data_IF_007381555355
#
_entry.id   IF_007381555355
#
_cell.length_a   1.000
_cell.length_b   1.000
_cell.length_c   1.000
_cell.angle_alpha   90.00
_cell.angle_beta   90.00
_cell.angle_gamma   90.00
#
_symmetry.space_group_name_H-M   'P 1'
#
loop_
_entity.id
_entity.type
_entity.pdbx_description
1 polymer ?
#
# COMPACT_ATOMS: atom_id res chain seq x y z
N UNK A 1 50.44 -9.83 38.77
CA UNK A 1 49.11 -10.80 38.48
C UNK A 1 48.88 -10.75 37.34
N UNK A 2 49.18 -11.55 36.41
CA UNK A 2 49.09 -11.54 34.81
C UNK A 2 47.59 -12.62 35.07
N UNK A 3 47.05 -13.47 36.36
CA UNK A 3 45.40 -13.88 35.39
C UNK A 3 43.99 -12.86 35.24
N UNK A 4 44.81 -11.88 35.92
CA UNK A 4 43.76 -10.63 36.63
C UNK A 4 43.76 -10.12 34.91
N UNK A 5 44.82 -9.65 34.21
CA UNK A 5 44.96 -9.05 33.10
C UNK A 5 44.25 -9.72 32.02
N UNK A 6 44.54 -11.04 31.94
CA UNK A 6 43.43 -11.51 30.79
C UNK A 6 41.81 -11.76 30.65
N UNK A 7 41.67 -11.74 32.19
CA UNK A 7 40.14 -12.21 32.50
C UNK A 7 39.40 -10.32 31.92
N UNK A 8 40.13 -9.25 32.21
CA UNK A 8 39.87 -7.75 32.44
C UNK A 8 39.63 -7.66 30.62
N UNK A 9 40.74 -8.10 29.65
CA UNK A 9 40.26 -8.12 28.40
C UNK A 9 39.04 -8.82 27.77
N UNK A 10 39.39 -10.37 28.30
CA UNK A 10 38.08 -11.26 27.82
C UNK A 10 36.70 -10.89 28.72
N UNK A 11 36.63 -10.09 29.47
CA UNK A 11 35.40 -9.59 29.91
C UNK A 11 35.18 -7.96 28.98
N UNK A 12 35.87 -7.29 28.91
CA UNK A 12 35.67 -6.11 28.07
C UNK A 12 35.59 -6.73 26.57
N UNK A 13 36.02 -7.44 25.66
CA UNK A 13 35.90 -8.33 24.52
C UNK A 13 34.35 -8.61 24.57
N UNK A 14 33.69 -9.35 25.77
CA UNK A 14 32.45 -10.24 25.86
C UNK A 14 31.59 -8.93 26.19
N UNK A 15 31.68 -7.77 26.57
CA UNK A 15 31.00 -6.65 26.99
C UNK A 15 30.39 -5.65 25.85
N UNK A 16 31.96 -5.70 24.55
CA UNK A 16 31.75 -5.08 24.05
C UNK A 16 30.67 -5.97 22.74
N UNK A 17 31.24 -7.34 22.72
CA UNK A 17 30.38 -7.72 21.74
C UNK A 17 28.67 -8.03 22.00
N UNK A 18 28.58 -8.04 23.30
CA UNK A 18 27.00 -7.84 24.19
C UNK A 18 26.21 -6.60 23.35
N UNK A 19 27.20 -5.04 23.22
CA UNK A 19 26.83 -3.98 23.10
C UNK A 19 26.35 -3.92 21.75
N UNK A 20 27.55 -4.54 20.99
CA UNK A 20 27.58 -4.53 19.48
C UNK A 20 26.46 -4.83 19.10
N UNK A 21 26.02 -6.39 19.66
CA UNK A 21 24.65 -7.20 19.03
C UNK A 21 22.89 -6.69 19.34
N UNK A 22 23.19 -5.86 20.40
CA UNK A 22 21.93 -4.71 20.78
C UNK A 22 21.63 -3.63 20.53
N UNK A 23 22.70 -2.83 19.52
CA UNK A 23 22.90 -1.76 19.24
C UNK A 23 22.52 -2.06 17.85
N UNK A 24 23.13 -3.70 16.70
CA UNK A 24 22.61 -3.63 15.16
C UNK A 24 21.37 -4.37 15.53
N UNK A 25 20.98 -5.17 17.00
CA UNK A 25 19.52 -5.25 17.09
C UNK A 25 18.17 -4.63 16.65
N UNK A 26 18.65 -3.15 17.48
CA UNK A 26 17.76 -1.70 17.85
C UNK A 26 17.98 -1.11 16.34
N UNK A 27 18.90 -1.38 15.37
CA UNK A 27 19.28 -0.69 14.44
C UNK A 27 18.22 -1.13 13.91
N UNK A 28 17.85 -2.96 13.76
CA UNK A 28 16.94 -3.33 12.57
C UNK A 28 15.91 -3.30 12.80
N UNK A 29 15.40 -2.93 14.20
CA UNK A 29 13.87 -2.65 14.59
C UNK A 29 13.75 -1.26 14.06
N UNK A 30 14.32 -0.46 14.09
CA UNK A 30 14.20 0.94 13.74
C UNK A 30 14.14 0.96 11.86
N UNK A 31 14.98 0.31 11.26
CA UNK A 31 14.63 -0.28 9.96
C UNK A 31 13.26 -0.54 9.52
N UNK A 32 12.71 -1.39 10.34
CA UNK A 32 11.83 -2.14 10.36
C UNK A 32 10.16 -1.35 10.18
N UNK A 33 10.69 -0.20 11.55
CA UNK A 33 9.94 0.46 11.56
C UNK A 33 9.32 1.54 10.51
N UNK A 34 10.50 2.11 10.23
CA UNK A 34 10.40 3.26 8.97
C UNK A 34 9.81 2.44 7.92
N UNK A 35 9.63 1.05 7.34
CA UNK A 35 9.20 0.39 6.61
C UNK A 35 8.41 0.56 6.67
N UNK A 36 7.37 0.17 7.64
CA UNK A 36 6.35 0.04 7.97
C UNK A 36 5.80 1.53 8.27
N UNK A 37 6.34 2.56 8.02
CA UNK A 37 5.74 3.43 8.30
C UNK A 37 5.69 3.99 6.96
N UNK A 38 6.63 3.77 6.14
CA UNK A 38 6.65 4.15 4.81
C UNK A 38 5.29 3.35 4.02
N UNK A 39 5.04 2.39 3.98
CA UNK A 39 3.80 1.56 3.92
C UNK A 39 2.56 1.62 4.17
N UNK A 40 2.39 2.45 5.38
CA UNK A 40 1.57 3.25 5.58
C UNK A 40 1.01 4.17 5.38
N UNK A 41 2.06 5.15 4.91
CA UNK A 41 1.75 6.42 3.91
C UNK A 41 1.59 6.10 2.46
N UNK A 42 2.68 5.28 1.76
CA UNK A 42 2.07 4.85 0.65
C UNK A 42 0.58 4.42 0.29
N UNK A 43 0.19 3.63 1.19
CA UNK A 43 -1.74 3.12 1.20
C UNK A 43 -2.66 4.37 1.60
N UNK A 44 -2.14 5.36 2.41
CA UNK A 44 -2.98 6.65 2.66
C UNK A 44 -2.67 7.64 1.54
N UNK A 45 -2.06 7.70 0.74
CA UNK A 45 -1.97 8.06 -0.53
C UNK A 45 -3.07 7.53 -1.55
N UNK A 46 -2.54 6.18 -1.59
CA UNK A 46 -3.45 5.29 -2.60
C UNK A 46 -4.64 5.34 -2.82
N UNK A 47 -5.36 5.43 -1.11
CA UNK A 47 -6.48 5.48 -0.58
C UNK A 47 -6.99 6.74 -1.86
N UNK A 48 -6.33 8.06 -0.96
CA UNK A 48 -7.00 9.36 -1.25
C UNK A 48 -6.86 9.35 -2.70
N UNK A 49 -6.05 9.13 -3.48
CA UNK A 49 -6.10 8.97 -4.81
C UNK A 49 -7.10 8.24 -5.65
N UNK A 50 -7.32 6.91 -5.00
CA UNK A 50 -8.21 6.19 -5.58
C UNK A 50 -9.45 6.99 -5.07
N UNK A 51 -10.17 7.13 -3.90
CA UNK A 51 -11.26 8.39 -3.54
C UNK A 51 -11.19 9.44 -4.08
N UNK A 52 -10.35 10.09 -4.95
CA UNK A 52 -10.30 11.19 -5.68
C UNK A 52 -11.00 10.68 -7.05
N UNK A 53 -10.08 9.72 -7.61
CA UNK A 53 -10.75 9.50 -8.79
C UNK A 53 -11.98 8.47 -8.88
N UNK A 54 -12.87 8.06 -8.25
CA UNK A 54 -13.75 7.38 -7.62
C UNK A 54 -15.09 8.54 -7.65
N UNK A 55 -14.18 9.43 -6.76
CA UNK A 55 -15.37 10.55 -7.06
C UNK A 55 -15.25 11.59 -8.24
N UNK A 56 -14.33 11.35 -9.33
CA UNK A 56 -14.10 11.92 -10.46
C UNK A 56 -15.05 11.14 -11.51
N UNK A 57 -15.20 10.00 -11.04
CA UNK A 57 -16.00 9.17 -11.68
C UNK A 57 -17.67 9.20 -11.54
N UNK A 58 -18.24 9.52 -10.18
CA UNK A 58 -19.48 10.00 -9.68
C UNK A 58 -19.68 10.95 -10.00
N UNK A 59 -19.17 12.19 -10.98
CA UNK A 59 -18.84 13.47 -11.39
C UNK A 59 -19.42 13.20 -12.78
N UNK A 60 -18.38 12.12 -13.77
CA UNK A 60 -18.56 12.16 -15.41
C UNK A 60 -19.86 11.56 -15.27
N UNK A 61 -20.89 11.56 -16.26
CA UNK A 61 -22.29 11.38 -16.26
C UNK A 61 -22.08 10.21 -17.36
N UNK A 62 -20.69 10.29 -18.23
CA UNK A 62 -20.89 9.90 -19.48
C UNK A 62 -19.66 8.77 -20.04
N UNK A 63 -19.87 7.96 -20.10
CA UNK A 63 -18.64 6.95 -20.85
C UNK A 63 -18.86 5.47 -20.61
N UNK A 64 -18.95 5.11 -21.54
CA UNK A 64 -18.23 3.52 -21.82
C UNK A 64 -16.73 3.74 -20.96
N UNK A 65 -16.47 3.40 -20.02
CA UNK A 65 -15.72 3.23 -19.53
C UNK A 65 -14.98 1.94 -19.57
N UNK A 66 -13.73 2.27 -20.67
CA UNK A 66 -12.82 0.41 -20.69
C UNK A 66 -12.10 0.71 -19.47
N UNK A 67 -11.09 0.86 -19.73
CA UNK A 67 -9.68 0.67 -19.22
C UNK A 67 -8.86 2.45 -19.02
N UNK A 68 -8.94 2.49 -18.15
CA UNK A 68 -8.65 4.38 -18.13
C UNK A 68 -6.99 4.06 -16.76
N UNK A 69 -5.97 4.93 -17.12
CA UNK A 69 -4.91 4.64 -16.16
C UNK A 69 -4.08 5.71 -15.67
N UNK A 70 -3.44 6.10 -15.43
CA UNK A 70 -2.69 7.14 -14.76
C UNK A 70 -2.05 7.36 -14.09
N UNK A 71 -1.45 8.84 -13.24
CA UNK A 71 -0.21 8.68 -12.45
C UNK A 71 -1.18 9.86 -11.63
N UNK A 72 -0.96 9.70 -10.36
CA UNK A 72 -1.26 11.17 -9.54
C UNK A 72 -0.35 11.13 -7.96
N UNK A 73 0.39 12.13 -8.09
CA UNK A 73 1.81 12.20 -6.86
C UNK A 73 2.18 11.00 -6.52
N UNK A 74 2.96 10.09 -7.92
CA UNK A 74 3.73 9.05 -7.82
C UNK A 74 3.16 7.95 -7.26
N UNK A 75 1.39 8.19 -7.31
CA UNK A 75 0.57 6.48 -7.12
C UNK A 75 -0.06 6.34 -8.79
N UNK A 76 0.41 5.04 -8.99
CA UNK A 76 -0.33 5.10 -10.50
C UNK A 76 -1.84 4.02 -10.02
N UNK A 77 -2.93 4.50 -10.77
CA UNK A 77 -4.18 4.51 -10.79
C UNK A 77 -5.10 3.73 -11.93
N UNK A 78 -5.42 2.86 -11.79
CA UNK A 78 -6.55 2.62 -12.96
C UNK A 78 -8.06 2.19 -12.59
N UNK A 79 -8.52 2.58 -13.22
CA UNK A 79 -10.32 2.67 -13.71
C UNK A 79 -10.37 1.85 -14.67
N UNK A 80 -11.16 0.54 -14.78
CA UNK A 80 -11.97 -0.55 -14.79
C UNK A 80 -13.27 -0.22 -14.76
N UNK A 81 -14.20 -0.42 -15.65
CA UNK A 81 -15.82 -0.80 -15.40
C UNK A 81 -15.92 -1.55 -16.12
N UNK A 82 -16.54 -2.66 -15.82
CA UNK A 82 -16.98 -3.96 -16.54
C UNK A 82 -18.63 -3.84 -16.01
N UNK A 83 -19.58 -4.58 -17.23
CA UNK A 83 -20.91 -4.74 -16.72
C UNK A 83 -21.36 -5.74 -15.48
N UNK A 84 -21.60 -5.28 -14.82
CA UNK A 84 -21.87 -6.18 -13.62
C UNK A 84 -22.94 -7.03 -13.92
N UNK A 85 -23.16 -8.42 -14.50
CA UNK A 85 -24.33 -9.03 -14.68
C UNK A 85 -25.19 -10.19 -13.73
N UNK A 86 -25.93 -9.46 -12.88
CA UNK A 86 -26.64 -10.44 -11.74
C UNK A 86 -27.35 -10.73 -12.48
N UNK A 87 -27.32 -12.25 -12.27
CA UNK A 87 -28.08 -13.32 -12.94
C UNK A 87 -29.53 -13.21 -12.55
N UNK A 88 -30.06 -12.99 -14.12
CA UNK A 88 -31.95 -13.51 -13.71
C UNK A 88 -32.64 -11.80 -13.67
N UNK A 89 -32.36 -11.03 -13.28
CA UNK A 89 -33.10 -9.83 -12.86
C UNK A 89 -33.47 -9.42 -14.61
N UNK A 90 -34.53 -9.98 -15.44
CA UNK A 90 -34.89 -9.36 -16.45
C UNK A 90 -35.13 -7.97 -16.47
N UNK A 91 -34.37 -6.88 -15.13
CA UNK A 91 -34.61 -5.78 -15.28
C UNK A 91 -34.14 -4.83 -16.28
N UNK A 92 -34.63 -3.40 -16.40
CA UNK A 92 -34.35 -2.64 -17.32
C UNK A 92 -33.16 -1.71 -16.52
N UNK A 93 -32.84 -2.45 -15.34
CA UNK A 93 -31.80 -1.71 -14.79
C UNK A 93 -30.02 -1.98 -15.12
N UNK A 94 -29.31 -1.43 -15.65
CA UNK A 94 -28.42 -2.20 -15.88
C UNK A 94 -26.68 -1.56 -15.42
N UNK A 95 -26.65 -2.50 -14.07
CA UNK A 95 -25.31 -2.09 -13.55
C UNK A 95 -23.63 -2.16 -14.00
N UNK A 96 -22.83 -1.14 -13.79
CA UNK A 96 -21.83 -1.48 -14.53
C UNK A 96 -20.46 -1.37 -12.70
N UNK A 97 -20.00 -2.70 -12.69
CA UNK A 97 -19.48 -2.23 -11.41
C UNK A 97 -18.04 -1.56 -12.27
N UNK A 98 -17.40 -0.86 -11.18
CA UNK A 98 -16.29 0.15 -11.68
C UNK A 98 -15.26 -0.53 -10.31
N UNK A 99 -14.19 -0.32 -10.96
CA UNK A 99 -13.08 -0.54 -9.58
C UNK A 99 -12.12 0.45 -10.01
N UNK A 100 -11.51 1.11 -9.32
CA UNK A 100 -10.26 1.52 -8.82
C UNK A 100 -9.22 1.03 -8.31
N UNK A 101 -7.83 1.05 -8.66
CA UNK A 101 -7.08 0.49 -7.74
C UNK A 101 -5.80 1.50 -7.61
N UNK A 102 -4.99 1.47 -6.84
CA UNK A 102 -3.93 2.42 -6.88
C UNK A 102 -3.22 1.69 -6.17
N UNK A 103 -1.90 2.28 -6.68
CA UNK A 103 -0.80 1.68 -5.83
C UNK A 103 0.78 2.41 -6.63
N UNK A 104 2.41 1.73 -6.33
CA UNK A 104 3.18 2.53 -6.42
C UNK A 104 3.86 1.38 -7.38
N UNK A 105 3.91 1.63 -8.68
CA UNK A 105 4.41 0.64 -9.73
C UNK A 105 4.41 -0.73 -9.66
N UNK A 106 4.53 -1.71 -8.66
CA UNK A 106 4.67 -3.04 -8.47
C UNK A 106 3.42 -3.92 -8.08
N UNK A 107 3.17 -2.84 -6.99
CA UNK A 107 2.58 -3.23 -5.83
C UNK A 107 0.96 -2.55 -6.29
N UNK A 108 -0.34 -2.99 -6.18
CA UNK A 108 -1.65 -2.30 -5.80
C UNK A 108 -1.98 -2.89 -4.54
N UNK A 109 -2.17 -0.87 -3.68
CA UNK A 109 -2.17 -0.85 -2.20
C UNK A 109 -3.68 -0.72 -1.91
N UNK A 110 -4.57 -0.52 -2.82
CA UNK A 110 -6.03 -0.20 -2.79
C UNK A 110 -6.76 -0.18 -3.53
N UNK A 111 -7.78 -1.47 -3.62
CA UNK A 111 -8.94 -1.36 -4.80
C UNK A 111 -10.33 -1.17 -4.32
N UNK A 112 -10.57 -0.11 -4.73
CA UNK A 112 -11.86 0.80 -4.18
C UNK A 112 -13.43 -0.23 -5.38
N UNK A 113 -14.31 -0.82 -5.15
CA UNK A 113 -15.11 -0.72 -5.94
C UNK A 113 -16.44 -0.66 -5.52
N UNK A 114 -17.20 -0.41 -6.68
CA UNK A 114 -18.65 0.47 -6.01
C UNK A 114 -19.65 0.23 -7.08
N UNK A 115 -20.94 0.15 -7.44
CA UNK A 115 -21.55 -0.40 -8.51
C UNK A 115 -22.21 0.95 -9.07
N UNK A 116 -22.38 1.37 -10.03
CA UNK A 116 -23.02 2.54 -10.98
C UNK A 116 -24.42 2.00 -12.01
N UNK A 117 -25.78 2.71 -11.83
CA UNK A 117 -26.36 2.33 -13.01
C UNK A 117 -25.75 3.44 -14.22
N UNK A 118 -25.75 2.33 -15.14
CA UNK A 118 -25.44 2.27 -16.59
C UNK A 118 -26.70 2.85 -17.32
N UNK A 119 -26.82 4.24 -17.53
CA UNK A 119 -27.44 5.04 -18.64
C UNK A 119 -27.60 4.50 -19.72
#
# INVERSE_FOLDING_TARGET
>A
MAPQSGFALVETLIATAIIAGMLGVTFQAIQASARTSQMVEDRRLATLVAQTQMAAIGASVTGNFGETRGTTSGINWRITAVPYQQGQSGGRIKLDLISVSAGNGARELVTLRTLRLSR
#
